data_IF_778470181614
#
_entry.id   IF_778470181614
#
_cell.length_a   1.000
_cell.length_b   1.000
_cell.length_c   1.000
_cell.angle_alpha   90.00
_cell.angle_beta   90.00
_cell.angle_gamma   90.00
#
_symmetry.space_group_name_H-M   'P 1'
#
loop_
_entity.id
_entity.type
_entity.pdbx_description
1 polymer ?
#
# COMPACT_ATOMS: atom_id res chain seq x y z
N UNK A 1 -26.07 -14.08 14.70
CA UNK A 1 -24.18 -14.17 14.23
C UNK A 1 -23.37 -14.28 15.08
N UNK A 2 -22.77 -15.42 15.53
CA UNK A 2 -22.09 -16.39 16.12
C UNK A 2 -20.77 -15.87 16.46
N UNK A 3 -19.85 -16.01 17.44
CA UNK A 3 -18.56 -15.81 17.75
C UNK A 3 -18.06 -16.50 16.94
N UNK A 4 -17.73 -17.59 16.17
CA UNK A 4 -17.31 -18.28 15.08
C UNK A 4 -17.23 -17.11 13.74
N UNK A 5 -18.12 -16.84 13.57
CA UNK A 5 -18.47 -16.10 12.40
C UNK A 5 -17.86 -14.85 12.42
N UNK A 6 -17.55 -14.19 13.69
CA UNK A 6 -16.45 -12.93 13.60
C UNK A 6 -15.16 -13.49 13.76
N UNK A 7 -14.96 -14.89 14.00
CA UNK A 7 -13.22 -15.38 13.86
C UNK A 7 -12.91 -15.49 12.63
N UNK A 8 -13.39 -16.01 12.03
CA UNK A 8 -13.66 -16.56 10.51
C UNK A 8 -13.74 -14.84 9.51
N UNK A 9 -14.49 -13.73 9.76
CA UNK A 9 -14.08 -12.59 9.29
C UNK A 9 -12.56 -12.39 9.74
N UNK A 10 -12.02 -12.14 10.65
CA UNK A 10 -10.97 -11.70 11.13
C UNK A 10 -9.45 -12.30 10.67
N UNK A 11 -9.68 -13.53 10.25
CA UNK A 11 -8.75 -14.37 9.84
C UNK A 11 -8.42 -14.02 8.27
N UNK A 12 -9.88 -13.75 7.93
CA UNK A 12 -9.34 -13.87 6.71
C UNK A 12 -8.82 -12.43 6.22
N UNK A 13 -9.15 -11.44 7.25
CA UNK A 13 -8.73 -10.11 6.98
C UNK A 13 -7.52 -10.33 6.78
N UNK A 14 -6.93 -10.21 8.04
CA UNK A 14 -5.40 -10.66 8.29
C UNK A 14 -4.46 -11.47 7.23
N UNK A 15 -5.49 -12.06 6.56
CA UNK A 15 -4.79 -12.71 5.32
C UNK A 15 -4.33 -12.27 4.02
N UNK A 16 -5.75 -11.33 3.87
CA UNK A 16 -5.30 -10.31 2.80
C UNK A 16 -4.13 -9.09 2.90
N UNK A 17 -4.42 -8.82 4.43
CA UNK A 17 -2.88 -7.70 4.30
C UNK A 17 -1.70 -8.62 4.41
N UNK A 18 -1.75 -9.75 4.81
CA UNK A 18 0.01 -10.08 4.63
C UNK A 18 -0.26 -10.41 2.99
N UNK A 19 -1.02 -10.71 1.95
CA UNK A 19 -0.80 -10.83 0.41
C UNK A 19 -0.35 -9.58 -0.01
N UNK A 20 -1.29 -8.55 0.36
CA UNK A 20 -0.56 -7.46 0.04
C UNK A 20 0.36 -6.34 0.09
N UNK A 21 0.97 -6.81 1.81
CA UNK A 21 1.94 -6.54 2.41
C UNK A 21 3.49 -7.31 1.73
N UNK A 22 3.15 -8.72 1.26
CA UNK A 22 4.32 -9.20 0.69
C UNK A 22 4.62 -9.35 -0.70
N UNK A 23 3.20 -8.69 -2.04
CA UNK A 23 4.10 -7.62 -3.38
C UNK A 23 3.82 -6.75 -3.10
N UNK A 24 3.88 -5.63 -2.36
CA UNK A 24 4.48 -4.22 -2.25
C UNK A 24 6.16 -4.31 -2.06
N UNK A 25 6.34 -5.39 -0.57
CA UNK A 25 7.91 -5.55 -0.34
C UNK A 25 8.16 -6.01 -1.72
N UNK A 26 7.78 -6.63 -2.41
CA UNK A 26 8.27 -7.45 -3.43
C UNK A 26 9.10 -6.17 -4.98
N UNK A 27 7.39 -5.51 -5.21
CA UNK A 27 7.88 -4.31 -5.86
C UNK A 27 8.26 -2.98 -5.99
N UNK A 28 8.80 -3.25 -4.32
CA UNK A 28 9.77 -1.93 -3.26
C UNK A 28 10.99 -2.55 -3.75
N UNK A 29 11.29 -3.89 -3.30
CA UNK A 29 12.96 -4.58 -4.23
C UNK A 29 12.91 -4.53 -5.45
N UNK A 30 12.37 -4.82 -6.28
CA UNK A 30 12.54 -4.28 -7.72
C UNK A 30 12.70 -3.41 -8.54
N UNK A 31 12.60 -1.85 -7.24
CA UNK A 31 12.50 -0.36 -7.38
C UNK A 31 14.35 -0.32 -7.00
N UNK A 32 14.32 -1.12 -5.61
CA UNK A 32 15.36 -0.77 -5.32
C UNK A 32 16.79 -1.30 -5.99
N UNK A 33 16.76 -2.50 -6.48
CA UNK A 33 17.33 -3.30 -7.40
C UNK A 33 17.67 -2.53 -8.97
N UNK A 34 16.86 -1.51 -9.14
CA UNK A 34 16.72 -1.37 -10.47
C UNK A 34 17.68 0.49 -9.96
N UNK A 35 17.50 0.97 -8.74
CA UNK A 35 17.72 1.62 -8.30
C UNK A 35 19.52 1.90 -7.90
N UNK A 36 19.92 1.23 -7.66
CA UNK A 36 21.33 0.34 -7.43
C UNK A 36 22.30 0.11 -8.83
N UNK A 37 21.34 -0.58 -10.04
CA UNK A 37 22.03 -0.46 -10.99
C UNK A 37 21.88 0.29 -11.60
N UNK A 38 20.88 1.30 -11.64
CA UNK A 38 20.89 2.82 -12.55
C UNK A 38 22.15 3.69 -11.72
N UNK A 39 22.50 3.54 -10.20
CA UNK A 39 23.74 4.19 -10.12
C UNK A 39 25.04 3.62 -10.12
N UNK A 40 25.40 2.19 -10.42
CA UNK A 40 26.66 1.85 -11.20
C UNK A 40 26.14 2.09 -12.69
N UNK A 41 25.80 2.34 -13.46
CA UNK A 41 25.51 2.22 -14.92
C UNK A 41 25.78 4.03 -14.67
N UNK A 42 25.74 5.09 -13.95
CA UNK A 42 26.35 6.27 -14.28
C UNK A 42 27.58 6.65 -13.43
N UNK A 43 28.17 5.47 -12.67
CA UNK A 43 29.07 6.07 -12.33
C UNK A 43 29.67 6.53 -10.61
N UNK A 44 28.02 6.46 -10.34
CA UNK A 44 27.85 6.92 -8.83
C UNK A 44 29.01 5.98 -7.52
N UNK A 45 29.03 6.59 -6.72
CA UNK A 45 29.65 6.28 -5.78
C UNK A 45 28.56 4.99 -4.97
N UNK A 46 28.87 3.77 -4.79
CA UNK A 46 27.98 2.74 -3.97
C UNK A 46 28.06 3.05 -2.27
N UNK A 47 27.63 3.84 -1.37
CA UNK A 47 27.67 3.74 -0.26
C UNK A 47 27.58 2.39 0.39
N UNK A 48 27.55 2.42 1.93
CA UNK A 48 28.05 1.47 2.75
C UNK A 48 26.63 0.44 1.93
N UNK A 49 25.48 0.79 2.10
CA UNK A 49 24.61 0.56 2.09
C UNK A 49 23.72 0.73 0.65
N UNK A 50 24.32 0.29 -0.64
CA UNK A 50 23.46 0.40 -1.59
C UNK A 50 22.23 0.92 -1.73
N UNK A 51 21.47 0.50 -1.19
CA UNK A 51 19.62 -0.18 -1.17
C UNK A 51 18.99 1.24 -0.41
N UNK A 52 20.67 1.98 0.14
CA UNK A 52 19.91 3.80 1.10
C UNK A 52 19.21 4.40 0.13
N UNK A 53 18.14 4.98 0.43
CA UNK A 53 16.86 5.85 -0.30
C UNK A 53 16.59 6.94 0.56
N UNK A 54 16.56 8.56 -0.02
CA UNK A 54 16.36 9.47 1.04
C UNK A 54 14.73 8.69 1.40
N UNK A 55 14.12 9.46 2.32
CA UNK A 55 12.64 9.74 2.54
C UNK A 55 11.76 9.90 1.26
N UNK A 56 12.10 10.90 0.55
CA UNK A 56 11.57 11.40 -0.35
C UNK A 56 11.27 10.72 -1.53
N UNK A 57 12.16 9.95 -2.22
CA UNK A 57 12.23 9.08 -3.17
C UNK A 57 11.36 7.34 -2.53
N UNK A 58 12.02 6.98 -1.19
CA UNK A 58 10.82 6.07 -0.79
C UNK A 58 9.47 6.34 -0.83
N UNK A 59 8.90 7.26 -0.54
CA UNK A 59 7.40 7.68 -0.45
C UNK A 59 6.97 8.23 -1.92
N UNK A 60 7.92 8.50 -2.80
CA UNK A 60 7.81 8.74 -4.12
C UNK A 60 7.85 7.04 -4.81
N UNK A 61 8.06 6.45 -4.43
CA UNK A 61 7.93 4.70 -4.81
C UNK A 61 6.43 4.15 -3.97
N UNK A 62 6.69 4.47 -3.27
CA UNK A 62 5.35 4.03 -2.28
C UNK A 62 4.12 4.26 -3.01
N UNK A 63 3.90 5.55 -3.40
CA UNK A 63 2.67 6.07 -4.72
C UNK A 63 2.76 5.29 -5.91
N UNK A 64 3.92 5.23 -6.44
CA UNK A 64 4.02 4.52 -7.73
C UNK A 64 3.60 3.13 -7.75
N UNK A 65 4.28 1.93 -6.41
CA UNK A 65 3.75 0.69 -6.43
C UNK A 65 2.18 0.36 -6.07
N UNK A 66 1.69 1.45 -5.21
CA UNK A 66 0.28 1.49 -5.09
C UNK A 66 -0.72 1.70 -6.43
N UNK A 67 0.02 2.56 -7.17
CA UNK A 67 -0.66 2.59 -8.27
C UNK A 67 -0.87 1.71 -9.33
N UNK A 68 0.38 0.70 -9.35
CA UNK A 68 0.83 -0.74 -10.18
C UNK A 68 -0.12 -1.56 -9.44
N UNK A 69 -0.20 -2.02 -8.30
CA UNK A 69 -0.75 -2.56 -7.46
C UNK A 69 -2.52 -2.24 -7.50
N UNK A 70 -2.85 -1.25 -8.02
CA UNK A 70 -4.24 -1.06 -8.31
C UNK A 70 -4.83 -1.66 -10.19
N UNK A 71 -3.91 -1.14 -10.63
CA UNK A 71 -3.85 -1.64 -12.12
C UNK A 71 -3.63 -3.19 -12.42
N UNK A 72 -2.99 -3.67 -11.27
CA UNK A 72 -2.88 -5.04 -11.41
C UNK A 72 -4.12 -5.86 -10.48
N UNK A 73 -4.71 -7.04 -11.49
CA UNK A 73 -5.73 -7.37 -10.26
C UNK A 73 -5.25 -8.06 -8.88
N UNK A 74 -4.50 -8.03 -8.67
CA UNK A 74 -3.55 -8.26 -7.80
C UNK A 74 -4.55 -8.09 -6.32
N UNK A 75 -5.35 -6.92 -5.94
CA UNK A 75 -5.54 -6.23 -4.68
C UNK A 75 -6.90 -7.28 -5.13
N UNK A 76 -7.60 -7.66 -6.46
CA UNK A 76 -8.97 -8.26 -7.02
C UNK A 76 -8.88 -9.98 -6.93
N UNK A 77 -7.37 -10.12 -6.89
CA UNK A 77 -6.68 -11.97 -7.20
C UNK A 77 -6.84 -12.38 -5.39
N UNK A 78 -6.32 -11.14 -4.42
CA UNK A 78 -6.25 -11.43 -3.08
C UNK A 78 -7.65 -11.70 -2.28
N UNK A 79 -8.82 -11.02 -3.03
CA UNK A 79 -9.97 -11.15 -2.28
C UNK A 79 -11.24 -11.94 -3.13
N UNK A 80 -10.52 -12.83 -4.36
CA UNK A 80 -11.44 -13.31 -5.23
C UNK A 80 -11.54 -14.65 -4.88
N UNK A 81 -11.15 -15.03 -3.31
CA UNK A 81 -11.46 -16.08 -2.98
C UNK A 81 -12.94 -15.94 -1.73
N UNK A 82 -13.10 -15.16 -1.29
CA UNK A 82 -13.71 -14.41 -0.13
C UNK A 82 -15.02 -14.09 -0.48
N UNK A 83 -15.16 -13.53 -2.07
CA UNK A 83 -16.69 -13.63 -2.45
C UNK A 83 -16.66 -11.92 -2.03
N UNK A 84 -15.69 -11.36 -1.70
CA UNK A 84 -16.19 -10.01 -1.34
C UNK A 84 -15.67 -9.27 -2.89
N UNK A 85 -16.26 -9.13 -3.35
CA UNK A 85 -16.55 -8.37 -5.17
C UNK A 85 -16.51 -6.98 -4.43
N UNK A 86 -15.26 -5.84 -5.21
CA UNK A 86 -14.91 -5.26 -5.13
C UNK A 86 -15.77 -4.50 -6.04
N UNK A 87 -17.20 -4.12 -6.09
CA UNK A 87 -18.01 -3.03 -6.79
C UNK A 87 -17.16 -1.59 -7.50
N UNK A 88 -16.05 -1.80 -8.10
CA UNK A 88 -15.02 -0.63 -8.57
C UNK A 88 -16.00 0.43 -8.42
N UNK A 89 -15.22 1.27 -7.73
CA UNK A 89 -14.90 2.75 -8.36
C UNK A 89 -14.99 3.21 -9.55
N UNK A 90 -16.60 3.10 -10.30
CA UNK A 90 -16.69 3.42 -11.35
C UNK A 90 -17.62 3.82 -11.18
N UNK A 91 -17.72 5.34 -11.42
CA UNK A 91 -18.59 6.49 -11.56
C UNK A 91 -17.55 7.64 -11.77
N UNK A 92 -17.67 8.49 -13.16
CA UNK A 92 -17.30 9.32 -13.59
C UNK A 92 -17.86 10.37 -12.67
N UNK A 93 -16.94 11.07 -11.69
CA UNK A 93 -17.33 12.01 -11.10
C UNK A 93 -17.10 13.05 -11.95
N UNK A 94 -17.84 13.36 -12.95
CA UNK A 94 -17.48 14.82 -13.64
C UNK A 94 -17.89 16.34 -12.85
N UNK A 95 -17.10 17.15 -12.81
CA UNK A 95 -16.70 18.22 -12.48
C UNK A 95 -17.87 18.72 -10.83
N UNK A 96 -17.16 18.84 -9.90
CA UNK A 96 -17.49 19.58 -8.90
C UNK A 96 -16.34 20.57 -8.62
N UNK A 97 -16.70 21.91 -9.06
CA UNK A 97 -15.62 23.05 -8.73
C UNK A 97 -16.60 23.33 -7.20
N UNK A 98 -15.79 22.97 -6.37
CA UNK A 98 -16.17 23.29 -4.52
C UNK A 98 -15.15 23.36 -3.88
N UNK A 99 -15.15 24.82 -2.96
CA UNK A 99 -13.68 24.93 -2.51
C UNK A 99 -13.30 23.57 -0.86
N UNK A 100 -11.72 24.27 -1.13
CA UNK A 100 -11.58 23.51 -0.44
C UNK A 100 -11.20 23.98 1.25
N UNK A 101 -12.16 22.75 1.73
CA UNK A 101 -12.37 23.47 3.09
C UNK A 101 -11.56 22.03 3.98
N UNK A 102 -10.65 22.94 5.23
CA UNK A 102 -9.92 21.60 5.92
C UNK A 102 -10.52 21.42 6.94
N UNK A 103 -10.74 20.25 7.07
CA UNK A 103 -10.15 19.33 8.60
C UNK A 103 -10.96 18.00 8.61
N UNK A 104 -10.01 17.18 8.25
CA UNK A 104 -10.25 15.99 8.49
C UNK A 104 -9.19 15.58 9.83
N UNK A 105 -9.79 15.52 11.25
CA UNK A 105 -9.21 15.41 12.03
C UNK A 105 -7.83 14.37 12.26
N UNK A 106 -6.68 14.29 12.65
CA UNK A 106 -5.97 13.66 12.78
C UNK A 106 -6.26 12.76 13.89
N UNK A 107 -7.46 12.77 14.57
CA UNK A 107 -7.64 12.15 16.29
C UNK A 107 -7.97 10.73 16.30
N UNK A 108 -8.35 10.06 14.23
CA UNK A 108 -9.15 8.66 14.76
C UNK A 108 -7.74 8.05 14.19
N UNK A 109 -6.57 8.60 13.72
CA UNK A 109 -5.35 7.63 13.47
C UNK A 109 -4.61 7.61 14.45
N UNK A 110 -4.30 8.60 15.56
CA UNK A 110 -3.55 8.15 16.54
C UNK A 110 -4.51 7.18 17.74
N UNK A 111 -6.01 6.61 17.93
CA UNK A 111 -6.19 5.98 18.69
C UNK A 111 -6.08 4.42 18.30
N UNK A 112 -5.83 4.23 16.95
CA UNK A 112 -5.79 2.76 16.61
C UNK A 112 -3.68 2.77 16.80
N UNK A 113 -2.64 3.81 17.12
CA UNK A 113 -1.19 3.97 17.47
C UNK A 113 -1.34 3.37 19.12
N UNK A 114 -1.72 3.50 19.72
CA UNK A 114 -1.88 3.71 21.08
C UNK A 114 -1.99 2.30 21.33
N UNK A 115 -3.08 1.52 20.57
CA UNK A 115 -3.40 0.04 21.02
C UNK A 115 -2.27 -0.92 20.67
N UNK A 116 -1.19 -0.68 19.99
CA UNK A 116 -0.42 -1.28 19.40
C UNK A 116 1.10 -1.13 20.84
N UNK A 117 0.90 -1.60 21.57
CA UNK A 117 2.26 -1.61 22.95
C UNK A 117 3.17 -2.97 22.01
N UNK A 118 4.36 -2.59 21.99
CA UNK A 118 5.52 -2.75 21.60
C UNK A 118 6.28 -3.32 23.01
#
# INVERSE_FOLDING_TARGET
MGNRDFQALSASASKHNAEIIATFKKLYKKKQLKWVYDKINRGEPIENNAYDVDQMQAMKWCDEIWDEMQKTATIENCFRHTGIVFRGVTEKSKAVKGKVDSDVGVQEVTACASAMHF
#
